data_IF_671445660968
#
_entry.id   IF_671445660968
#
_cell.length_a   1.000
_cell.length_b   1.000
_cell.length_c   1.000
_cell.angle_alpha   90.00
_cell.angle_beta   90.00
_cell.angle_gamma   90.00
#
_symmetry.space_group_name_H-M   'P 1'
#
loop_
_entity.id
_entity.type
_entity.pdbx_description
1 polymer ?
#
# COMPACT_ATOMS: atom_id res chain seq x y z
N UNK A 1 0.00 22.62 -18.04
CA UNK A 1 0.75 21.91 -16.92
C UNK A 1 -0.12 20.55 -16.42
N UNK A 2 0.17 19.15 -16.89
CA UNK A 2 -1.24 18.04 -16.74
C UNK A 2 -0.56 17.88 -15.52
N UNK A 3 -0.95 18.21 -14.12
CA UNK A 3 -1.07 17.61 -12.81
C UNK A 3 -1.29 15.68 -13.34
N UNK A 4 -0.45 15.00 -13.52
CA UNK A 4 -0.36 13.39 -13.35
C UNK A 4 -0.42 13.61 -11.60
N UNK A 5 -1.95 12.62 -11.46
CA UNK A 5 -2.25 12.46 -10.05
C UNK A 5 -1.11 11.09 -9.43
N UNK A 6 -0.02 11.05 -9.78
CA UNK A 6 1.09 10.50 -9.47
C UNK A 6 0.74 9.98 -8.03
N UNK A 7 -0.11 9.62 -7.14
CA UNK A 7 -0.64 8.83 -5.89
C UNK A 7 -1.70 8.19 -6.13
N UNK A 8 -1.10 6.26 -6.54
CA UNK A 8 -2.25 5.75 -6.72
C UNK A 8 -2.92 5.31 -5.49
N UNK A 9 -3.96 5.20 -5.08
CA UNK A 9 -5.06 4.84 -4.01
C UNK A 9 -4.43 3.58 -3.17
N UNK A 10 -3.74 3.96 -2.05
CA UNK A 10 -3.07 2.62 -1.23
C UNK A 10 -4.22 2.16 -0.18
N UNK A 11 -4.45 1.30 -0.28
CA UNK A 11 -5.25 1.03 0.67
C UNK A 11 -4.43 0.25 1.86
N UNK A 12 -4.29 0.08 3.41
CA UNK A 12 -3.94 -0.50 3.86
C UNK A 12 -5.09 -1.25 4.95
N UNK A 13 -5.08 -2.85 4.78
CA UNK A 13 -5.93 -3.74 5.71
C UNK A 13 -5.27 -4.43 6.52
N UNK A 14 -5.04 -4.63 7.84
CA UNK A 14 -4.24 -5.20 8.79
C UNK A 14 -5.53 -6.17 9.64
N UNK A 15 -5.31 -7.86 9.02
CA UNK A 15 -6.56 -8.68 9.88
C UNK A 15 -5.42 -8.84 11.14
N UNK A 16 -6.60 -9.78 11.85
CA UNK A 16 -6.55 -9.82 12.73
C UNK A 16 -5.39 -9.54 13.96
N UNK A 17 -4.80 -7.81 13.74
CA UNK A 17 -4.43 -7.34 14.75
C UNK A 17 -4.85 -5.69 14.64
N UNK A 18 -4.56 -4.56 15.11
CA UNK A 18 -4.62 -3.36 15.18
C UNK A 18 -3.51 -2.57 14.48
N UNK A 19 -3.84 -1.94 13.36
CA UNK A 19 -3.34 -1.47 12.47
C UNK A 19 -2.20 -0.86 13.27
N UNK A 20 -0.85 -0.39 13.34
CA UNK A 20 0.08 0.42 13.91
C UNK A 20 0.50 1.13 12.85
N UNK A 21 0.81 2.44 12.96
CA UNK A 21 1.87 3.31 11.95
C UNK A 21 2.90 2.35 11.61
N UNK A 22 3.48 1.43 12.19
CA UNK A 22 5.05 1.20 11.54
C UNK A 22 4.59 -0.17 10.78
N UNK A 23 3.18 -0.64 10.49
CA UNK A 23 2.59 -1.62 9.73
C UNK A 23 2.50 -1.33 8.26
N UNK A 24 1.69 0.34 8.50
CA UNK A 24 1.08 1.00 7.33
C UNK A 24 2.53 1.20 6.72
N UNK A 25 3.62 1.85 7.23
CA UNK A 25 4.45 2.60 6.84
C UNK A 25 5.08 1.32 6.15
N UNK A 26 5.77 -0.01 6.32
CA UNK A 26 6.21 -0.91 6.45
C UNK A 26 5.25 -1.38 4.74
N UNK A 27 3.84 -1.21 4.80
CA UNK A 27 3.11 -1.47 3.67
C UNK A 27 3.25 -0.42 2.38
N UNK A 28 3.09 0.98 2.55
CA UNK A 28 3.76 1.82 1.68
C UNK A 28 5.20 1.44 1.26
N UNK A 29 6.16 1.62 1.93
CA UNK A 29 7.32 1.04 1.50
C UNK A 29 7.55 0.30 0.47
N UNK A 30 7.31 -1.06 1.19
CA UNK A 30 7.05 -2.12 -0.17
C UNK A 30 5.98 -1.63 -1.41
N UNK A 31 5.15 -0.79 -1.31
CA UNK A 31 4.48 -0.59 -2.69
C UNK A 31 5.13 0.38 -3.20
N UNK A 32 5.48 1.03 -2.32
CA UNK A 32 6.24 2.01 -3.38
C UNK A 32 7.55 1.57 -3.72
N UNK A 33 8.32 0.12 -3.27
CA UNK A 33 9.27 -0.79 -4.09
C UNK A 33 8.76 -0.84 -4.92
N UNK A 34 7.61 -1.06 -5.32
CA UNK A 34 7.34 -1.94 -6.41
C UNK A 34 6.67 -0.79 -7.34
N UNK A 35 7.75 -1.14 -8.44
CA UNK A 35 7.63 0.01 -9.66
C UNK A 35 6.40 0.09 -9.89
N UNK A 36 5.17 0.56 -9.57
CA UNK A 36 3.98 0.27 -10.05
C UNK A 36 3.70 1.83 -11.33
N UNK A 37 3.91 0.91 -12.21
CA UNK A 37 3.91 1.42 -13.47
C UNK A 37 2.69 2.28 -13.67
N UNK A 38 2.97 3.62 -13.72
CA UNK A 38 1.97 4.81 -14.14
C UNK A 38 2.04 4.89 -15.73
N UNK A 39 0.97 4.40 -16.53
CA UNK A 39 -0.69 4.87 -15.90
C UNK A 39 -1.52 3.69 -15.97
N UNK A 40 -1.01 2.22 -15.97
CA UNK A 40 -1.96 1.05 -15.89
C UNK A 40 -2.68 1.21 -14.84
N UNK A 41 -1.58 1.26 -13.17
CA UNK A 41 -2.20 0.52 -12.02
C UNK A 41 -3.21 2.21 -11.52
N UNK A 42 -4.32 2.21 -11.36
CA UNK A 42 -5.16 2.72 -10.62
C UNK A 42 -4.85 2.90 -8.98
N UNK A 43 -4.85 1.95 -8.37
CA UNK A 43 -4.51 1.55 -7.22
C UNK A 43 -3.78 0.60 -6.52
N UNK A 44 -3.04 -0.17 -5.51
CA UNK A 44 -2.45 -0.56 -4.78
C UNK A 44 -3.11 -1.16 -2.93
N UNK A 45 -3.26 -2.15 -3.16
CA UNK A 45 -3.87 -2.93 -1.70
C UNK A 45 -2.71 -3.94 -0.98
N UNK A 46 -2.81 -3.47 0.11
CA UNK A 46 -1.53 -4.11 0.93
C UNK A 46 -2.75 -4.94 1.90
N UNK A 47 -2.64 -6.03 2.15
CA UNK A 47 -3.72 -6.70 3.19
C UNK A 47 -2.24 -7.57 3.93
N UNK A 48 -2.48 -7.48 5.31
CA UNK A 48 -1.23 -7.59 6.04
C UNK A 48 -2.17 -8.98 6.70
N UNK A 49 -1.71 -10.14 7.03
CA UNK A 49 -2.54 -10.88 7.87
C UNK A 49 -1.51 -11.20 9.00
N UNK A 50 -1.48 -11.56 9.91
CA UNK A 50 -0.62 -12.01 11.09
C UNK A 50 -1.09 -13.71 11.25
N UNK A 51 -0.59 -14.70 10.62
CA UNK A 51 -0.47 -15.97 10.89
C UNK A 51 0.51 -15.94 12.29
N UNK A 52 -0.62 -16.30 13.45
CA UNK A 52 0.04 -16.62 14.76
C UNK A 52 0.01 -18.31 14.70
N UNK A 53 1.57 -18.60 14.72
CA UNK A 53 1.26 -19.88 15.13
C UNK A 53 0.80 -20.71 16.55
#
# INVERSE_FOLDING_TARGET
MQTKNVKPDITVTVRHENVTDSLRQYAEDKINGIHLDYPRIIGAKAILDVEGS
#
